data_IF_603297441590
#
_entry.id   IF_603297441590
#
_cell.length_a   1.000
_cell.length_b   1.000
_cell.length_c   1.000
_cell.angle_alpha   90.00
_cell.angle_beta   90.00
_cell.angle_gamma   90.00
#
_symmetry.space_group_name_H-M   'P 1'
#
loop_
_entity.id
_entity.type
_entity.pdbx_description
1 polymer ?
#
# COMPACT_ATOMS: atom_id res chain seq x y z
N UNK A 1 22.52 -1.32 -1.12
CA UNK A 1 23.76 -0.77 -1.35
C UNK A 1 22.76 0.59 -2.47
N UNK A 2 23.83 1.70 -1.90
CA UNK A 2 23.50 2.93 -3.19
C UNK A 2 23.53 2.68 -4.55
N UNK A 3 22.70 2.79 -5.61
CA UNK A 3 23.23 2.69 -6.61
C UNK A 3 22.40 4.05 -7.34
N UNK A 4 21.91 4.62 -6.91
CA UNK A 4 21.38 6.01 -7.66
C UNK A 4 20.91 7.09 -6.39
N UNK A 5 20.28 8.00 -6.56
CA UNK A 5 20.14 9.25 -5.86
C UNK A 5 18.33 9.68 -6.15
N UNK A 6 18.19 10.77 -5.34
CA UNK A 6 16.63 11.22 -5.36
C UNK A 6 16.37 12.09 -6.70
N UNK A 7 17.60 12.48 -7.15
CA UNK A 7 17.39 13.28 -8.64
C UNK A 7 17.18 12.20 -9.86
N UNK A 8 17.87 11.40 -9.40
CA UNK A 8 18.10 10.29 -10.76
C UNK A 8 16.52 9.51 -10.74
N UNK A 9 15.92 9.28 -9.20
CA UNK A 9 15.20 8.59 -9.46
C UNK A 9 13.80 8.95 -9.43
N UNK A 10 13.53 10.59 -9.16
CA UNK A 10 12.84 11.48 -9.58
C UNK A 10 12.20 11.71 -11.25
N UNK A 11 13.57 11.76 -11.64
CA UNK A 11 13.58 12.15 -13.27
C UNK A 11 12.98 10.57 -13.98
N UNK A 12 13.66 9.30 -13.21
CA UNK A 12 12.75 7.97 -13.92
C UNK A 12 12.02 7.71 -13.67
N UNK A 13 10.94 8.49 -12.48
CA UNK A 13 10.10 8.03 -12.44
C UNK A 13 8.82 9.10 -13.03
N UNK A 14 9.51 10.31 -12.89
CA UNK A 14 8.65 11.36 -14.12
C UNK A 14 8.30 10.56 -15.77
N UNK A 15 9.55 10.62 -16.08
CA UNK A 15 9.89 9.99 -17.40
C UNK A 15 8.72 8.91 -17.80
N UNK A 16 8.92 7.74 -16.58
CA UNK A 16 8.15 6.46 -17.01
C UNK A 16 6.85 6.71 -17.07
N UNK A 17 6.00 7.91 -15.80
CA UNK A 17 4.69 7.85 -15.92
C UNK A 17 4.28 9.16 -16.73
N UNK A 18 4.99 9.52 -17.29
CA UNK A 18 4.77 10.99 -17.94
C UNK A 18 4.00 12.10 -17.22
N UNK A 19 4.66 11.96 -15.77
CA UNK A 19 4.22 13.18 -14.78
C UNK A 19 5.77 14.25 -14.97
N UNK A 20 4.72 15.67 -14.60
CA UNK A 20 5.72 16.76 -14.36
C UNK A 20 5.61 17.11 -13.15
N UNK A 21 6.18 17.98 -12.84
CA UNK A 21 6.82 18.29 -11.15
C UNK A 21 5.56 18.86 -10.99
N UNK A 22 4.33 19.67 -11.42
CA UNK A 22 3.28 20.20 -10.89
C UNK A 22 2.42 18.76 -10.62
N UNK A 23 2.36 17.76 -11.42
CA UNK A 23 1.57 16.31 -11.03
C UNK A 23 2.23 15.85 -9.69
N UNK A 24 3.53 15.57 -9.64
CA UNK A 24 3.78 15.56 -8.39
C UNK A 24 3.54 16.29 -7.11
N UNK A 25 3.42 17.61 -7.02
CA UNK A 25 3.10 19.13 -6.04
C UNK A 25 1.64 18.74 -5.76
N UNK A 26 0.72 17.87 -6.79
CA UNK A 26 -0.41 17.88 -6.76
C UNK A 26 -0.89 16.63 -5.71
N UNK A 27 -0.49 15.07 -6.38
CA UNK A 27 0.04 14.18 -5.12
C UNK A 27 0.14 14.77 -3.80
N UNK A 28 1.55 15.00 -3.68
CA UNK A 28 1.51 15.34 -2.16
C UNK A 28 0.99 16.32 -1.81
N UNK A 29 0.44 17.03 -2.29
CA UNK A 29 -0.65 18.16 -1.33
C UNK A 29 -1.42 17.48 -0.13
N UNK A 30 -2.27 16.60 -0.43
CA UNK A 30 -2.80 15.74 0.69
C UNK A 30 -2.13 15.31 1.87
N UNK A 31 -1.22 14.75 1.30
CA UNK A 31 0.15 14.12 2.57
C UNK A 31 0.74 15.38 3.55
N UNK A 32 1.17 16.51 2.66
CA UNK A 32 1.91 17.45 3.21
C UNK A 32 0.38 18.27 4.02
N UNK A 33 -0.43 17.73 3.95
CA UNK A 33 -1.67 18.94 4.77
C UNK A 33 -1.75 17.48 5.78
N UNK A 34 -1.58 16.54 5.60
CA UNK A 34 -1.56 15.42 6.95
C UNK A 34 -1.26 15.66 7.66
N UNK A 35 0.48 15.66 7.00
CA UNK A 35 1.70 15.35 8.05
C UNK A 35 2.40 16.94 8.72
N UNK A 36 1.58 18.24 7.91
CA UNK A 36 1.89 19.39 8.52
C UNK A 36 3.47 20.12 7.94
N UNK A 37 3.48 19.12 6.48
CA UNK A 37 5.23 20.03 5.70
C UNK A 37 4.78 20.11 4.60
N UNK A 38 5.50 21.39 4.10
CA UNK A 38 5.17 22.44 3.50
C UNK A 38 6.12 22.13 1.81
N UNK A 39 5.72 21.64 0.76
CA UNK A 39 6.41 21.17 -0.25
C UNK A 39 6.16 22.08 -1.44
N UNK A 40 7.19 23.22 -2.39
CA UNK A 40 7.08 23.71 -2.54
C UNK A 40 7.23 23.65 -4.44
N UNK A 41 6.97 24.38 -5.60
CA UNK A 41 7.73 23.92 -6.80
C UNK A 41 8.59 24.28 -6.69
N UNK A 42 9.49 24.98 -6.16
CA UNK A 42 10.83 25.60 -5.79
C UNK A 42 11.24 24.49 -5.17
N UNK A 43 11.40 23.73 -4.49
CA UNK A 43 11.81 22.47 -3.35
C UNK A 43 11.89 21.42 -4.31
N UNK A 44 10.87 20.90 -4.77
CA UNK A 44 10.84 20.14 -6.41
C UNK A 44 11.73 20.39 -7.26
N UNK A 45 11.88 21.41 -8.02
CA UNK A 45 12.84 21.26 -9.31
C UNK A 45 14.77 21.65 -8.37
N UNK A 46 14.53 21.69 -7.18
CA UNK A 46 15.96 21.36 -6.72
C UNK A 46 16.61 20.14 -6.71
N UNK A 47 15.37 19.34 -6.18
CA UNK A 47 15.30 17.95 -6.40
C UNK A 47 15.75 17.23 -7.41
N UNK A 48 14.96 17.62 -8.06
CA UNK A 48 14.98 17.17 -9.59
C UNK A 48 15.96 17.24 -10.23
N UNK A 49 17.00 18.41 -9.84
CA UNK A 49 18.27 19.26 -10.29
C UNK A 49 18.85 18.52 -9.44
N UNK A 50 18.79 17.74 -8.69
CA UNK A 50 20.31 17.42 -7.63
C UNK A 50 20.83 18.70 -6.97
N UNK A 51 20.43 19.57 -7.22
CA UNK A 51 21.13 20.77 -6.05
C UNK A 51 20.70 20.53 -4.74
N UNK A 52 19.70 20.21 -4.30
CA UNK A 52 19.58 19.39 -3.29
C UNK A 52 18.91 18.49 -3.14
N UNK A 53 19.29 17.75 -1.56
CA UNK A 53 18.45 16.40 -1.49
C UNK A 53 17.27 16.71 -0.11
N UNK A 54 16.14 16.30 -0.51
CA UNK A 54 15.13 16.50 0.36
C UNK A 54 15.82 15.76 1.99
N UNK A 55 14.64 16.48 2.95
CA UNK A 55 14.96 16.37 4.47
C UNK A 55 13.84 15.23 4.73
N UNK A 56 14.19 14.17 5.48
CA UNK A 56 13.56 13.17 5.36
C UNK A 56 11.96 13.37 5.52
N UNK A 57 11.56 14.37 6.34
CA UNK A 57 10.17 14.93 6.39
C UNK A 57 9.07 15.16 5.12
N UNK A 58 10.30 15.14 3.89
CA UNK A 58 9.97 16.31 2.74
C UNK A 58 10.02 14.77 1.76
N UNK A 59 11.21 13.68 2.49
CA UNK A 59 11.34 12.79 1.17
C UNK A 59 10.27 11.90 1.62
N UNK A 60 9.68 11.44 2.79
CA UNK A 60 8.33 10.85 3.26
C UNK A 60 7.07 11.34 2.67
N UNK A 61 6.75 12.44 2.35
CA UNK A 61 5.93 12.78 1.83
C UNK A 61 6.10 12.58 0.51
N UNK A 62 7.32 12.46 -0.63
CA UNK A 62 7.24 12.21 -1.85
C UNK A 62 7.05 10.65 -1.73
N UNK A 63 7.59 10.05 -1.13
CA UNK A 63 7.41 8.61 -0.95
C UNK A 63 6.05 8.01 -1.13
N UNK A 64 5.30 8.64 0.04
CA UNK A 64 4.14 8.62 -0.13
C UNK A 64 2.71 9.22 -1.38
N UNK A 65 3.73 10.42 -1.87
CA UNK A 65 2.37 10.69 -2.88
C UNK A 65 3.18 9.77 -4.18
N UNK A 66 4.28 9.48 -4.39
CA UNK A 66 4.78 8.12 -6.07
C UNK A 66 4.17 6.95 -5.40
N UNK A 67 3.61 6.76 -3.95
CA UNK A 67 3.81 5.13 -3.82
C UNK A 67 5.03 4.01 -4.06
N UNK A 68 5.99 4.84 -2.86
CA UNK A 68 7.92 4.07 -3.73
C UNK A 68 8.08 3.98 -2.04
N UNK A 69 9.02 3.36 -2.02
CA UNK A 69 9.65 3.33 -0.81
C UNK A 69 10.44 4.43 -0.22
N UNK A 70 10.90 4.72 1.14
CA UNK A 70 11.85 5.98 0.61
C UNK A 70 13.29 5.57 0.67
N UNK A 71 13.50 4.23 0.56
CA UNK A 71 15.11 3.78 0.70
C UNK A 71 15.55 3.84 -1.00
N UNK A 72 14.40 3.29 -1.58
CA UNK A 72 14.05 3.57 -3.23
C UNK A 72 14.36 4.91 -3.58
N UNK A 73 13.67 5.66 -3.25
CA UNK A 73 13.83 7.26 -3.89
C UNK A 73 14.95 7.75 -3.15
N UNK A 74 15.77 7.32 -2.28
CA UNK A 74 17.55 7.49 -1.57
C UNK A 74 17.89 7.52 -2.83
N UNK A 75 17.44 6.41 -3.61
CA UNK A 75 19.15 5.69 -4.44
C UNK A 75 19.24 4.17 -4.04
N UNK A 76 18.78 3.74 -3.05
CA UNK A 76 19.22 2.13 -3.04
C UNK A 76 18.65 0.91 -3.68
N UNK A 77 19.53 -0.16 -3.70
CA UNK A 77 18.77 -0.88 -4.59
C UNK A 77 18.06 -2.14 -3.44
N UNK A 78 16.56 -1.54 -3.93
CA UNK A 78 15.91 -2.29 -3.35
C UNK A 78 14.44 -2.21 -4.37
N UNK A 79 13.47 -2.64 -4.14
CA UNK A 79 12.10 -2.68 -4.33
C UNK A 79 11.62 -1.43 -4.41
N UNK A 80 10.98 -0.52 -5.51
CA UNK A 80 10.25 0.96 -5.48
C UNK A 80 9.19 0.90 -4.46
N UNK A 81 8.03 -0.29 -4.54
CA UNK A 81 7.33 -0.34 -3.43
C UNK A 81 7.30 -0.70 -2.15
N UNK A 82 6.82 -0.15 -1.45
CA UNK A 82 6.78 -0.59 -0.11
C UNK A 82 6.80 -1.92 0.64
N UNK A 83 7.78 -1.84 1.33
CA UNK A 83 7.50 -3.74 1.96
C UNK A 83 6.84 -4.17 3.04
N UNK A 84 5.98 -2.77 3.56
CA UNK A 84 4.88 -2.96 4.77
C UNK A 84 3.60 -3.54 3.82
N UNK A 85 3.72 -3.19 2.84
CA UNK A 85 2.60 -3.72 1.87
C UNK A 85 2.36 -5.15 1.34
N UNK A 86 3.42 -5.56 1.08
CA UNK A 86 3.72 -7.09 0.85
C UNK A 86 3.69 -8.06 1.94
N UNK A 87 4.00 -6.81 3.26
CA UNK A 87 3.94 -8.70 4.57
C UNK A 87 2.66 -8.28 5.03
N UNK A 88 1.90 -7.31 4.63
CA UNK A 88 0.44 -7.57 4.87
C UNK A 88 -0.15 -8.41 3.96
N UNK A 89 0.12 -8.41 2.56
CA UNK A 89 -0.11 -9.42 1.54
C UNK A 89 0.15 -10.60 2.17
N UNK A 90 1.40 -10.90 2.36
CA UNK A 90 2.11 -12.27 2.74
C UNK A 90 1.53 -12.93 4.50
N UNK A 91 0.75 -11.59 5.34
CA UNK A 91 0.35 -12.43 6.38
C UNK A 91 -1.25 -12.79 5.63
N UNK A 92 -2.48 -12.06 4.96
CA UNK A 92 -3.49 -12.54 4.54
C UNK A 92 -3.36 -13.65 3.79
N UNK A 93 -2.35 -13.67 3.35
CA UNK A 93 -2.37 -15.20 2.56
C UNK A 93 -2.17 -16.43 3.49
N UNK A 94 -1.50 -15.86 4.51
CA UNK A 94 -0.96 -17.07 5.69
C UNK A 94 -2.56 -17.05 6.14
N UNK A 95 -3.17 -16.26 6.39
CA UNK A 95 -4.83 -16.71 7.45
C UNK A 95 -5.55 -17.33 6.28
N UNK A 96 -5.13 -17.63 5.01
CA UNK A 96 -6.15 -18.37 3.87
C UNK A 96 -5.74 -19.86 3.80
N UNK A 97 -5.00 -20.25 5.00
CA UNK A 97 -4.87 -21.45 4.96
C UNK A 97 -5.29 -22.78 5.21
N UNK A 98 -6.71 -22.26 5.51
CA UNK A 98 -7.76 -23.27 6.40
C UNK A 98 -8.28 -23.63 4.72
N UNK A 99 -8.43 -24.94 4.72
CA UNK A 99 -9.16 -25.74 3.36
C UNK A 99 -10.08 -25.78 3.29
N UNK A 100 -10.90 -25.76 4.60
CA UNK A 100 -12.08 -25.69 4.70
C UNK A 100 -12.89 -24.33 4.61
N UNK A 101 -12.44 -22.90 4.97
CA UNK A 101 -12.64 -22.08 4.14
C UNK A 101 -12.41 -21.88 2.64
N UNK A 102 -11.12 -22.01 1.94
CA UNK A 102 -10.83 -22.39 0.72
C UNK A 102 -11.93 -23.06 0.05
N UNK A 103 -12.93 -24.59 0.24
CA UNK A 103 -13.60 -25.35 0.10
C UNK A 103 -14.84 -24.92 0.09
N UNK A 104 -14.91 -23.30 1.52
CA UNK A 104 -16.31 -22.93 1.44
C UNK A 104 -16.63 -21.89 0.30
N UNK A 105 -15.35 -21.07 -0.12
CA UNK A 105 -14.50 -19.85 -0.76
C UNK A 105 -15.25 -19.99 -2.46
N UNK A 106 -15.08 -21.69 -2.49
CA UNK A 106 -15.02 -22.34 -3.85
C UNK A 106 -16.56 -22.61 -3.80
N UNK A 107 -17.22 -23.21 -3.09
CA UNK A 107 -18.43 -23.71 -2.97
C UNK A 107 -19.02 -22.37 -3.86
N UNK A 108 -19.18 -20.89 -2.54
CA UNK A 108 -20.34 -19.99 -1.98
C UNK A 108 -20.01 -18.85 -4.00
N UNK A 109 -18.73 -18.98 -4.20
CA UNK A 109 -18.91 -18.44 -6.10
C UNK A 109 -19.50 -19.29 -6.78
N UNK A 110 -20.03 -20.18 -6.56
CA UNK A 110 -20.63 -21.47 -8.06
C UNK A 110 -21.95 -21.16 -7.33
N UNK A 111 -22.66 -20.38 -6.01
CA UNK A 111 -24.19 -20.40 -5.71
C UNK A 111 -24.52 -19.07 -6.12
N UNK A 112 -26.26 -19.57 -6.37
CA UNK A 112 -27.01 -18.69 -6.38
C UNK A 112 -27.23 -17.48 -5.46
N UNK A 113 -27.65 -16.46 -5.55
CA UNK A 113 -27.78 -15.50 -4.36
C UNK A 113 -28.90 -15.96 -3.64
N UNK A 114 -29.99 -16.60 -3.45
CA UNK A 114 -31.04 -17.45 -2.86
C UNK A 114 -30.18 -18.30 -1.98
N UNK A 115 -29.48 -19.45 -2.46
CA UNK A 115 -28.15 -19.94 -1.86
C UNK A 115 -27.14 -19.45 -1.05
N UNK A 116 -27.40 -18.35 -1.69
CA UNK A 116 -25.67 -17.82 -0.67
C UNK A 116 -26.35 -17.14 0.75
N UNK A 117 -27.62 -16.19 0.53
CA UNK A 117 -28.75 -16.28 1.71
C UNK A 117 -29.27 -17.44 2.58
N UNK A 118 -29.15 -18.72 2.55
CA UNK A 118 -29.53 -19.63 2.69
C UNK A 118 -28.27 -20.21 3.82
N UNK A 119 -26.82 -19.92 3.06
CA UNK A 119 -25.74 -20.43 3.92
C UNK A 119 -25.68 -19.62 4.60
N UNK A 120 -25.85 -17.88 4.76
CA UNK A 120 -25.42 -17.33 5.47
C UNK A 120 -26.62 -17.22 7.06
N UNK A 121 -27.56 -17.40 6.88
CA UNK A 121 -28.41 -17.94 7.59
C UNK A 121 -28.27 -19.02 8.39
N UNK A 122 -27.90 -20.18 7.73
CA UNK A 122 -27.30 -21.21 8.47
C UNK A 122 -26.15 -21.35 9.01
N UNK A 123 -25.30 -20.65 8.40
CA UNK A 123 -23.50 -19.90 9.82
C UNK A 123 -24.38 -19.27 10.56
N UNK A 124 -25.46 -18.28 10.87
CA UNK A 124 -25.56 -17.34 12.07
C UNK A 124 -26.33 -18.71 13.05
N UNK A 125 -27.03 -19.45 12.51
CA UNK A 125 -27.88 -20.41 13.16
C UNK A 125 -26.72 -21.22 14.08
N UNK A 126 -25.43 -21.96 13.10
CA UNK A 126 -24.48 -22.72 13.77
C UNK A 126 -24.06 -21.81 14.67
N UNK A 127 -23.26 -20.55 14.48
CA UNK A 127 -23.10 -20.05 15.83
C UNK A 127 -23.42 -19.46 16.99
N UNK A 128 -24.98 -19.24 16.94
CA UNK A 128 -26.00 -19.30 17.61
C UNK A 128 -25.70 -20.47 19.18
N UNK A 129 -25.43 -21.55 18.31
CA UNK A 129 -25.24 -22.42 19.57
C UNK A 129 -23.49 -21.93 20.24
N UNK A 130 -23.55 -22.20 21.76
CA UNK A 130 -21.76 -22.26 22.70
C UNK A 130 -20.82 -23.29 22.12
N UNK A 131 -22.07 -24.53 21.67
CA UNK A 131 -20.65 -25.55 21.48
C UNK A 131 -20.31 -25.43 20.01
N UNK A 132 -20.64 -24.71 19.24
CA UNK A 132 -19.80 -24.43 17.78
C UNK A 132 -19.16 -22.96 17.48
N UNK A 133 -18.90 -22.56 19.40
CA UNK A 133 -18.04 -21.13 19.01
C UNK A 133 -16.76 -21.57 19.68
N UNK A 134 -15.64 -21.14 18.74
CA UNK A 134 -14.56 -21.62 19.35
C UNK A 134 -13.75 -20.46 20.17
N UNK A 135 -13.78 -21.07 21.20
CA UNK A 135 -12.77 -20.52 22.25
C UNK A 135 -12.30 -19.04 22.17
N UNK A 136 -12.44 -17.72 22.08
CA UNK A 136 -11.46 -16.51 21.44
C UNK A 136 -10.38 -16.70 22.94
N UNK A 137 -9.07 -17.00 21.93
CA UNK A 137 -8.26 -16.12 22.36
C UNK A 137 -8.16 -14.73 22.83
N UNK A 138 -7.83 -14.36 24.22
CA UNK A 138 -7.92 -13.00 24.93
C UNK A 138 -6.62 -12.21 24.25
#
# INVERSE_FOLDING_TARGET
MKTSNTALRLNEFMKKNGLKQIDIINRAKPFCDEYGVKLSKSDLSQYVSGKVEPGQNKLYVLARALDVSEAWLMGYDVKSKPESMQIQISQKTTEITDEILNMLIKNYKKMTESAKHALLEYSEFMISKPENISPQKA
#
